data_IF_172856589277
#
_entry.id   IF_172856589277
#
_cell.length_a   1.000
_cell.length_b   1.000
_cell.length_c   1.000
_cell.angle_alpha   90.00
_cell.angle_beta   90.00
_cell.angle_gamma   90.00
#
_symmetry.space_group_name_H-M   'P 1'
#
loop_
_entity.id
_entity.type
_entity.pdbx_description
1 polymer ?
#
# COMPACT_ATOMS: atom_id res chain seq x y z
N UNK A 1 8.49 -12.60 40.01
CA UNK A 1 8.82 -11.51 39.08
C UNK A 1 8.51 -11.61 37.87
N UNK A 2 9.12 -12.16 36.62
CA UNK A 2 8.47 -11.85 35.18
C UNK A 2 7.28 -12.19 35.01
N UNK A 3 6.56 -13.17 35.17
CA UNK A 3 5.37 -13.14 35.54
C UNK A 3 4.43 -11.72 35.74
N UNK A 4 4.70 -11.44 36.90
CA UNK A 4 4.03 -10.14 37.13
C UNK A 4 4.34 -8.97 36.54
N UNK A 5 5.91 -9.00 35.68
CA UNK A 5 6.35 -7.64 34.98
C UNK A 5 5.50 -8.30 33.60
N UNK A 6 5.02 -9.15 33.25
CA UNK A 6 4.05 -9.60 32.12
C UNK A 6 2.79 -8.99 31.94
N UNK A 7 2.15 -9.17 33.03
CA UNK A 7 0.63 -8.28 33.73
C UNK A 7 0.79 -6.87 33.29
N UNK A 8 1.87 -6.16 34.06
CA UNK A 8 1.95 -5.14 33.47
C UNK A 8 2.14 -4.34 32.27
N UNK A 9 2.77 -5.14 31.71
CA UNK A 9 3.21 -4.93 30.71
C UNK A 9 2.19 -5.20 29.29
N UNK A 10 1.22 -6.03 29.52
CA UNK A 10 -0.16 -6.28 28.89
C UNK A 10 -1.13 -5.37 28.76
N UNK A 11 -0.66 -4.66 30.70
CA UNK A 11 -1.94 -3.65 30.88
C UNK A 11 -1.29 -2.04 30.02
N UNK A 12 -0.19 -1.86 29.56
CA UNK A 12 0.33 -0.88 29.00
C UNK A 12 1.19 -0.23 30.05
N UNK A 13 1.39 -0.91 31.27
CA UNK A 13 2.22 -0.15 32.19
C UNK A 13 3.59 -0.50 32.07
N UNK A 14 4.66 0.06 30.96
CA UNK A 14 5.64 -0.15 30.83
C UNK A 14 6.97 0.06 31.98
N UNK A 15 6.22 1.39 32.88
CA UNK A 15 7.30 1.78 34.20
C UNK A 15 7.40 0.73 34.57
N UNK A 16 6.40 0.28 35.44
CA UNK A 16 5.59 -0.98 36.18
C UNK A 16 6.79 -2.31 36.11
N UNK A 17 6.25 -3.10 35.01
CA UNK A 17 6.96 -3.84 33.83
C UNK A 17 8.27 -4.04 34.07
N UNK A 18 8.82 -2.72 34.18
CA UNK A 18 10.36 -2.79 33.97
C UNK A 18 11.17 -2.91 35.41
N UNK A 19 10.17 -2.11 36.10
CA UNK A 19 10.79 -2.71 37.92
C UNK A 19 10.97 -3.64 38.31
N UNK A 20 9.68 -4.77 37.64
CA UNK A 20 9.58 -6.37 37.93
C UNK A 20 10.41 -7.05 37.31
N UNK A 21 10.65 -6.64 35.80
CA UNK A 21 11.83 -7.34 34.99
C UNK A 21 13.24 -7.07 35.60
N UNK A 22 13.35 -5.66 35.65
CA UNK A 22 14.96 -5.66 36.69
C UNK A 22 15.20 -6.05 37.86
N UNK A 23 13.77 -6.50 38.84
CA UNK A 23 14.22 -7.30 40.27
C UNK A 23 14.17 -9.15 39.71
N UNK A 24 13.76 -8.97 38.75
CA UNK A 24 13.88 -10.54 38.26
C UNK A 24 15.51 -10.90 37.44
N UNK A 25 15.98 -9.37 37.08
CA UNK A 25 17.40 -9.89 36.44
C UNK A 25 18.44 -9.46 37.85
N UNK A 26 18.13 -8.37 38.89
CA UNK A 26 19.12 -8.11 39.96
C UNK A 26 18.96 -9.92 40.73
N UNK A 27 17.64 -10.60 40.56
CA UNK A 27 17.71 -11.78 41.31
C UNK A 27 18.25 -13.27 40.48
N UNK A 28 18.95 -12.63 39.45
CA UNK A 28 19.64 -13.92 38.51
C UNK A 28 18.83 -14.86 37.56
N UNK A 29 17.64 -14.21 37.22
CA UNK A 29 16.77 -14.43 36.47
C UNK A 29 17.45 -13.80 34.86
N UNK A 30 17.18 -15.06 33.87
CA UNK A 30 17.57 -14.15 32.58
C UNK A 30 16.21 -13.65 32.36
N UNK A 31 15.88 -12.28 31.88
CA UNK A 31 14.74 -11.86 31.95
C UNK A 31 15.02 -10.16 30.99
N UNK A 32 16.67 -10.26 30.40
CA UNK A 32 17.30 -9.17 29.65
C UNK A 32 16.71 -8.68 28.37
N UNK A 33 15.91 -9.59 27.80
CA UNK A 33 15.30 -9.33 26.54
C UNK A 33 13.58 -8.29 26.92
N UNK A 34 13.11 -9.13 27.73
CA UNK A 34 11.88 -8.30 28.28
C UNK A 34 11.94 -6.63 28.93
N UNK A 35 13.00 -7.33 29.74
CA UNK A 35 13.39 -5.68 30.26
C UNK A 35 13.95 -5.02 29.30
N UNK A 36 14.76 -5.06 28.32
CA UNK A 36 15.24 -4.37 26.85
C UNK A 36 14.17 -3.91 26.23
N UNK A 37 13.14 -4.69 25.71
CA UNK A 37 11.96 -4.81 25.04
C UNK A 37 10.97 -3.08 25.76
N UNK A 38 11.20 -3.48 27.12
CA UNK A 38 10.53 -2.43 27.73
C UNK A 38 10.44 -0.74 27.88
N UNK A 39 12.33 -1.09 28.15
CA UNK A 39 12.89 0.70 27.57
C UNK A 39 12.70 0.86 26.45
N UNK A 40 12.56 -0.33 25.61
CA UNK A 40 12.43 0.35 23.75
C UNK A 40 10.91 0.79 23.79
N UNK A 41 10.10 0.55 24.55
CA UNK A 41 8.22 0.90 24.48
C UNK A 41 8.67 2.39 24.96
N UNK A 42 9.44 2.57 25.88
CA UNK A 42 9.83 3.43 26.69
C UNK A 42 10.55 4.82 25.89
N UNK A 43 10.86 4.67 25.09
CA UNK A 43 11.81 5.07 23.88
C UNK A 43 13.06 5.49 24.25
N UNK A 44 13.54 4.63 25.27
CA UNK A 44 14.99 4.74 26.17
C UNK A 44 16.06 3.69 25.54
N UNK A 45 16.11 3.87 24.25
CA UNK A 45 17.14 3.14 23.13
C UNK A 45 18.30 2.45 23.73
N UNK A 46 19.29 3.65 24.06
CA UNK A 46 20.51 3.66 25.15
C UNK A 46 20.11 2.19 26.45
N UNK A 47 19.07 2.38 27.37
CA UNK A 47 18.99 1.50 28.75
C UNK A 47 18.53 0.08 27.48
N UNK A 48 17.61 -0.29 26.65
CA UNK A 48 17.48 -1.19 26.08
C UNK A 48 18.90 -1.95 25.53
N UNK A 49 18.82 -1.33 24.54
CA UNK A 49 20.79 -1.89 24.02
C UNK A 49 21.78 -2.23 24.88
N UNK A 50 21.53 -1.78 26.27
CA UNK A 50 22.56 -2.39 27.61
C UNK A 50 21.82 -3.04 28.11
N UNK A 51 20.99 -3.50 28.10
CA UNK A 51 20.34 -4.19 28.84
C UNK A 51 20.46 -5.92 27.91
N UNK A 52 19.94 -5.07 26.51
CA UNK A 52 20.38 -6.49 25.50
C UNK A 52 21.91 -7.17 25.27
N UNK A 53 22.89 -6.14 25.75
CA UNK A 53 24.34 -6.32 25.35
C UNK A 53 24.53 -7.70 26.44
N UNK A 54 23.98 -7.07 28.06
CA UNK A 54 24.33 -7.31 29.09
C UNK A 54 23.42 -9.22 29.42
N UNK A 55 22.57 -9.06 28.48
CA UNK A 55 21.71 -10.46 28.18
C UNK A 55 22.39 -11.29 27.42
N UNK A 56 22.65 -10.91 26.38
CA UNK A 56 23.62 -11.47 25.06
C UNK A 56 24.87 -11.90 25.99
N UNK A 57 25.44 -11.55 26.59
CA UNK A 57 26.81 -11.82 27.25
C UNK A 57 26.64 -13.19 28.58
N UNK A 58 25.45 -12.84 29.01
CA UNK A 58 24.82 -13.57 29.86
C UNK A 58 24.47 -14.95 28.80
N UNK A 59 24.36 -15.12 27.69
CA UNK A 59 23.86 -16.25 26.72
C UNK A 59 22.46 -16.52 26.82
N UNK A 60 22.15 -15.30 26.91
CA UNK A 60 20.60 -15.19 26.33
C UNK A 60 20.29 -14.81 24.67
N UNK A 61 19.79 -16.11 24.37
CA UNK A 61 19.49 -15.96 22.78
C UNK A 61 19.00 -14.93 22.20
N UNK A 62 17.57 -14.69 22.66
CA UNK A 62 16.86 -13.63 22.15
C UNK A 62 17.70 -12.36 21.86
N UNK A 63 18.77 -12.20 22.52
CA UNK A 63 19.45 -10.76 23.28
C UNK A 63 20.16 -10.43 22.06
N UNK A 64 20.91 -11.31 21.47
CA UNK A 64 21.38 -11.00 19.95
C UNK A 64 20.86 -10.60 18.56
N UNK A 65 19.31 -10.89 18.51
CA UNK A 65 18.20 -11.13 17.65
C UNK A 65 18.20 -9.52 18.15
N UNK A 66 17.81 -9.23 19.37
CA UNK A 66 17.57 -8.01 19.84
C UNK A 66 18.41 -6.81 19.16
N UNK A 67 19.75 -7.02 19.89
CA UNK A 67 20.99 -5.89 19.46
C UNK A 67 20.93 -6.56 18.03
N UNK A 68 21.00 -7.15 17.14
CA UNK A 68 20.79 -7.09 15.61
C UNK A 68 19.81 -6.03 14.85
N UNK A 69 18.50 -6.30 15.88
CA UNK A 69 17.83 -4.98 15.28
C UNK A 69 18.60 -3.75 15.92
N UNK A 70 19.09 -3.45 16.80
CA UNK A 70 19.49 -2.26 17.59
C UNK A 70 20.37 -1.71 16.45
N UNK A 71 21.08 -2.33 15.86
CA UNK A 71 22.47 -2.17 14.69
C UNK A 71 21.42 -1.82 13.20
N UNK A 72 20.65 -2.73 12.60
CA UNK A 72 19.62 -2.96 11.47
C UNK A 72 19.01 -1.16 11.76
N UNK A 73 18.20 -0.80 12.84
CA UNK A 73 17.19 0.28 12.79
C UNK A 73 17.92 1.60 13.07
N UNK A 74 19.14 1.70 14.15
CA UNK A 74 19.84 2.88 14.29
C UNK A 74 19.70 3.60 15.67
N UNK A 75 18.90 2.05 16.42
CA UNK A 75 18.89 2.56 18.09
C UNK A 75 20.12 3.04 18.28
N UNK A 76 21.11 2.93 18.10
CA UNK A 76 22.38 3.80 18.85
C UNK A 76 23.17 4.17 17.07
N UNK A 77 23.84 3.64 16.59
CA UNK A 77 24.06 3.64 15.06
C UNK A 77 23.91 2.24 14.18
N UNK A 78 23.62 3.14 13.09
CA UNK A 78 23.20 1.81 11.83
C UNK A 78 24.80 0.82 12.14
N UNK A 79 24.65 -0.15 12.04
CA UNK A 79 25.91 -0.80 11.53
C UNK A 79 25.11 -2.52 10.64
N UNK A 80 24.86 -2.54 9.77
CA UNK A 80 24.53 -3.82 9.23
C UNK A 80 25.48 -5.03 9.54
N UNK A 81 27.00 -5.17 9.32
CA UNK A 81 27.58 -5.89 9.85
C UNK A 81 27.71 -6.70 11.13
N UNK A 82 27.55 -5.60 11.78
CA UNK A 82 27.20 -6.00 13.00
C UNK A 82 25.92 -6.71 13.30
N UNK A 83 24.58 -6.34 12.38
CA UNK A 83 23.38 -6.36 12.49
C UNK A 83 23.52 -8.08 12.08
N UNK A 84 24.12 -8.34 10.99
CA UNK A 84 24.31 -9.78 10.94
C UNK A 84 25.09 -10.52 11.52
N UNK A 85 25.86 -10.74 12.46
CA UNK A 85 26.92 -10.91 13.45
C UNK A 85 25.99 -11.08 14.54
N UNK A 86 25.11 -10.14 14.76
CA UNK A 86 23.92 -11.07 16.21
C UNK A 86 23.08 -11.51 15.77
N UNK A 87 22.28 -11.12 14.65
CA UNK A 87 21.60 -12.28 13.97
C UNK A 87 21.67 -13.61 13.58
N UNK A 88 23.45 -14.00 12.99
CA UNK A 88 23.98 -15.21 13.00
C UNK A 88 23.93 -15.52 14.25
N UNK A 89 24.30 -15.25 15.29
CA UNK A 89 24.63 -16.10 16.71
C UNK A 89 23.57 -16.40 17.32
N UNK A 90 22.21 -15.42 17.27
CA UNK A 90 21.31 -16.09 17.81
C UNK A 90 20.30 -16.68 16.81
N UNK A 91 20.46 -16.69 15.74
CA UNK A 91 20.27 -18.04 14.40
C UNK A 91 21.00 -19.20 14.85
N UNK A 92 22.01 -19.18 15.11
CA UNK A 92 22.56 -20.66 15.49
C UNK A 92 22.64 -21.21 17.12
N UNK A 93 21.68 -20.19 18.16
CA UNK A 93 21.45 -20.56 19.07
C UNK A 93 19.87 -20.81 18.69
N UNK A 94 19.16 -20.80 18.00
CA UNK A 94 17.80 -21.75 17.45
C UNK A 94 16.86 -20.30 17.13
N UNK A 95 17.17 -19.08 17.21
CA UNK A 95 16.17 -18.39 17.26
C UNK A 95 15.55 -18.28 15.55
N UNK A 96 14.56 -18.40 15.81
CA UNK A 96 13.91 -18.68 14.31
C UNK A 96 13.96 -17.06 13.37
N UNK A 97 13.13 -16.13 14.32
CA UNK A 97 13.05 -14.49 14.02
C UNK A 97 14.28 -14.16 13.36
N UNK A 98 15.51 -13.95 14.24
CA UNK A 98 16.91 -14.12 13.92
C UNK A 98 17.34 -14.77 12.59
N UNK A 99 16.96 -15.76 12.09
CA UNK A 99 17.35 -16.47 10.78
C UNK A 99 16.59 -15.74 9.84
N UNK A 100 15.03 -15.51 10.05
CA UNK A 100 14.52 -14.38 9.22
C UNK A 100 14.75 -13.02 8.40
N UNK A 101 15.26 -12.51 9.99
CA UNK A 101 15.54 -11.35 9.92
C UNK A 101 17.04 -11.07 8.93
N UNK A 102 17.71 -12.16 8.97
CA UNK A 102 19.29 -12.15 7.83
C UNK A 102 18.40 -12.19 6.67
N UNK A 103 17.42 -13.38 6.62
CA UNK A 103 16.96 -13.65 5.24
C UNK A 103 16.61 -12.31 4.48
N UNK A 104 16.07 -11.22 5.18
CA UNK A 104 15.53 -10.04 4.59
C UNK A 104 16.35 -9.19 4.63
N UNK A 105 17.51 -9.15 5.47
CA UNK A 105 18.77 -8.37 5.04
C UNK A 105 19.35 -8.21 4.21
N UNK A 106 19.74 -9.82 3.52
CA UNK A 106 20.27 -9.96 2.65
C UNK A 106 19.00 -10.25 1.21
N UNK A 107 18.21 -10.04 1.12
CA UNK A 107 16.94 -9.92 0.60
C UNK A 107 16.87 -8.86 0.33
N UNK A 108 16.30 -7.60 0.94
CA UNK A 108 16.12 -6.11 0.90
C UNK A 108 17.15 -5.34 1.17
N UNK A 109 18.27 -5.65 1.42
CA UNK A 109 19.23 -4.62 1.90
C UNK A 109 20.72 -4.73 0.96
N UNK A 110 20.13 -4.67 -0.18
CA UNK A 110 21.86 -4.91 -1.09
C UNK A 110 22.53 -3.29 -1.06
N UNK A 111 23.81 -3.55 -1.93
CA UNK A 111 24.45 -4.25 -1.68
C UNK A 111 24.92 -5.13 -0.39
N UNK A 112 24.85 -6.43 0.23
CA UNK A 112 25.92 -6.78 1.11
C UNK A 112 26.83 -7.84 0.68
N UNK A 113 26.58 -8.37 -0.36
CA UNK A 113 27.88 -8.76 -1.46
C UNK A 113 27.71 -8.10 -2.57
N UNK A 114 28.78 -8.58 -3.25
CA UNK A 114 29.49 -7.95 -5.06
C UNK A 114 27.74 -8.30 -5.72
N UNK A 115 27.14 -9.41 -5.77
CA UNK A 115 26.31 -9.91 -6.70
C UNK A 115 24.92 -9.81 -5.81
N UNK A 116 23.76 -9.10 -6.43
CA UNK A 116 22.38 -9.35 -6.52
C UNK A 116 22.00 -11.06 -6.04
N UNK A 117 21.90 -12.05 -7.10
CA UNK A 117 21.98 -13.37 -6.73
C UNK A 117 22.62 -13.93 -5.45
N UNK A 118 23.61 -13.68 -5.15
CA UNK A 118 24.60 -14.37 -4.03
C UNK A 118 24.11 -13.50 -2.65
N UNK A 119 22.82 -12.32 -2.82
CA UNK A 119 21.80 -12.16 -1.82
C UNK A 119 21.02 -12.80 -1.53
N UNK A 120 20.42 -13.48 -2.70
CA UNK A 120 18.89 -13.52 -2.89
C UNK A 120 19.51 -15.15 -2.48
N UNK A 121 20.51 -15.82 -2.73
CA UNK A 121 20.92 -17.04 -2.39
C UNK A 121 21.25 -17.14 -0.56
N UNK A 122 21.74 -16.38 -0.18
CA UNK A 122 22.28 -16.00 1.14
C UNK A 122 20.47 -15.92 1.72
N UNK A 123 19.89 -15.18 1.35
CA UNK A 123 18.51 -15.25 1.61
C UNK A 123 17.83 -16.04 1.84
N UNK A 124 17.72 -16.71 0.93
CA UNK A 124 16.57 -18.18 0.72
C UNK A 124 17.87 -19.14 2.11
N UNK A 125 19.00 -19.12 2.05
CA UNK A 125 20.03 -20.28 2.76
C UNK A 125 18.81 -19.93 4.06
N UNK A 126 19.05 -18.35 4.52
CA UNK A 126 18.44 -18.04 6.16
C UNK A 126 16.79 -18.50 6.20
N UNK A 127 15.97 -17.98 5.47
CA UNK A 127 14.52 -18.40 5.53
C UNK A 127 14.48 -20.31 5.59
N UNK A 128 15.37 -20.71 4.92
CA UNK A 128 15.03 -22.58 4.77
C UNK A 128 15.68 -22.76 6.55
N UNK A 129 16.25 -21.72 6.82
CA UNK A 129 16.80 -22.06 8.24
C UNK A 129 15.89 -21.90 9.41
N UNK A 130 14.85 -20.66 8.85
CA UNK A 130 13.98 -20.11 9.96
C UNK A 130 12.96 -21.43 9.96
N UNK A 131 12.66 -21.83 8.66
CA UNK A 131 11.28 -22.70 8.64
C UNK A 131 11.96 -24.14 9.88
N UNK A 132 12.93 -24.23 9.06
CA UNK A 132 12.95 -25.53 9.79
C UNK A 132 13.43 -25.51 11.52
N UNK A 133 13.50 -24.28 12.21
CA UNK A 133 13.44 -23.80 13.21
C UNK A 133 12.06 -23.27 13.96
N UNK A 134 10.98 -23.99 13.36
CA UNK A 134 9.71 -23.67 13.08
C UNK A 134 8.92 -22.12 12.71
N UNK A 135 9.40 -21.43 12.35
CA UNK A 135 8.80 -20.33 11.49
C UNK A 135 8.07 -21.06 9.74
N UNK A 136 7.08 -21.30 9.82
CA UNK A 136 6.53 -22.07 8.94
C UNK A 136 6.01 -21.61 7.92
N UNK A 137 5.66 -20.12 8.60
CA UNK A 137 5.19 -19.05 7.83
C UNK A 137 6.03 -18.35 6.58
N UNK A 138 7.34 -18.69 6.46
CA UNK A 138 8.43 -18.29 5.59
C UNK A 138 8.53 -18.58 4.32
N UNK A 139 7.59 -19.84 4.39
CA UNK A 139 7.36 -20.49 3.51
C UNK A 139 6.97 -20.02 1.94
N UNK A 140 6.11 -19.05 2.37
CA UNK A 140 5.57 -18.36 1.14
C UNK A 140 6.90 -17.17 0.69
N UNK A 141 7.63 -17.11 1.64
CA UNK A 141 8.69 -16.06 1.05
C UNK A 141 9.50 -17.20 -0.12
N UNK A 142 10.23 -18.51 0.84
CA UNK A 142 10.80 -18.93 -0.35
C UNK A 142 9.90 -19.63 -1.69
N UNK A 143 9.03 -19.86 -1.47
CA UNK A 143 8.52 -20.43 -2.80
C UNK A 143 7.75 -19.33 -3.90
N UNK A 144 7.73 -17.55 -3.26
CA UNK A 144 7.45 -16.33 -3.94
C UNK A 144 9.06 -16.44 -4.76
N UNK A 145 10.15 -16.46 -4.02
CA UNK A 145 11.83 -16.06 -4.51
C UNK A 145 11.36 -16.85 -5.85
N UNK A 146 11.41 -18.44 -5.73
CA UNK A 146 11.26 -19.32 -6.88
C UNK A 146 10.75 -19.45 -7.88
N UNK A 147 9.59 -18.75 -7.54
CA UNK A 147 8.51 -18.34 -8.73
C UNK A 147 8.75 -17.67 -9.62
N UNK A 148 9.69 -16.12 -8.85
CA UNK A 148 9.73 -14.46 -9.08
C UNK A 148 10.53 -14.55 -9.73
N UNK A 149 12.08 -15.05 -9.10
CA UNK A 149 13.36 -14.36 -9.72
C UNK A 149 13.63 -15.13 -10.96
N UNK A 150 14.28 -14.22 -11.15
CA UNK A 150 14.57 -14.97 -13.34
C UNK A 150 15.66 -15.77 -13.34
N UNK A 151 16.75 -15.71 -12.33
CA UNK A 151 17.93 -16.65 -12.35
C UNK A 151 17.83 -18.35 -11.43
N UNK A 152 16.99 -17.69 -10.36
CA UNK A 152 16.45 -19.22 -9.64
C UNK A 152 15.23 -19.80 -9.94
N UNK A 153 14.56 -19.09 -11.10
CA UNK A 153 13.39 -19.57 -10.92
C UNK A 153 13.10 -21.08 -11.51
N UNK A 154 12.10 -21.71 -10.30
CA UNK A 154 12.34 -23.20 -9.99
C UNK A 154 10.46 -23.39 -9.78
N UNK A 155 9.55 -23.67 -10.67
CA UNK A 155 7.95 -23.60 -10.47
C UNK A 155 7.86 -24.68 -9.59
N UNK A 156 8.27 -26.21 -10.14
CA UNK A 156 8.52 -27.45 -8.98
C UNK A 156 8.68 -26.77 -7.52
N UNK A 157 9.91 -26.11 -7.37
CA UNK A 157 10.65 -26.27 -6.02
C UNK A 157 9.59 -25.01 -5.41
N UNK A 158 9.08 -24.07 -5.97
CA UNK A 158 8.32 -23.27 -5.02
C UNK A 158 6.77 -23.99 -4.74
N UNK A 159 6.52 -25.37 -5.68
CA UNK A 159 5.40 -25.53 -5.19
C UNK A 159 5.65 -26.58 -4.08
N UNK A 160 6.83 -26.89 -4.08
CA UNK A 160 7.13 -27.79 -3.38
C UNK A 160 7.22 -27.28 -1.61
N UNK A 161 7.47 -26.14 -1.64
CA UNK A 161 7.67 -25.19 -0.07
C UNK A 161 6.72 -24.42 0.16
N UNK A 162 5.79 -24.78 -0.50
CA UNK A 162 4.21 -24.05 -0.27
C UNK A 162 3.29 -25.30 0.20
N UNK A 163 3.43 -26.83 -0.22
CA UNK A 163 2.57 -28.06 0.40
C UNK A 163 3.98 -28.12 1.18
N UNK A 164 5.09 -27.91 1.57
CA UNK A 164 5.65 -28.18 2.52
C UNK A 164 4.88 -27.17 4.10
N UNK A 165 5.07 -25.73 4.05
CA UNK A 165 4.55 -25.19 4.59
C UNK A 165 2.81 -25.38 5.10
N UNK A 166 1.99 -25.45 4.24
CA UNK A 166 0.62 -26.27 4.50
C UNK A 166 0.21 -27.20 5.13
N UNK A 167 1.26 -27.86 4.78
CA UNK A 167 1.51 -29.33 5.61
C UNK A 167 1.31 -29.46 7.16
N UNK A 168 2.13 -27.84 7.42
CA UNK A 168 2.08 -27.62 9.20
C UNK A 168 1.34 -26.50 9.54
N UNK A 169 0.55 -26.27 8.46
CA UNK A 169 -1.08 -25.65 8.93
C UNK A 169 -1.04 -24.18 8.70
N UNK A 170 -0.02 -24.05 7.67
CA UNK A 170 0.02 -22.54 7.24
C UNK A 170 -1.08 -22.74 6.11
N UNK A 171 -2.53 -22.38 6.35
CA UNK A 171 -3.68 -22.22 5.38
C UNK A 171 -3.77 -21.81 4.52
N UNK A 172 -2.67 -20.49 4.57
CA UNK A 172 -2.39 -18.59 3.55
C UNK A 172 -2.64 -19.14 2.54
N UNK A 173 -1.52 -21.12 2.39
CA UNK A 173 -0.75 -20.75 1.21
C UNK A 173 -1.31 -22.00 0.45
N UNK A 174 -2.98 -22.23 0.49
CA UNK A 174 -3.65 -22.71 -0.47
C UNK A 174 -4.12 -22.03 -1.39
N UNK A 175 -4.27 -20.18 -1.24
CA UNK A 175 -3.78 -19.43 -2.16
C UNK A 175 -2.90 -19.07 -3.19
N UNK A 176 -1.81 -19.39 -2.05
CA UNK A 176 -0.72 -19.60 -3.43
C UNK A 176 -0.68 -20.62 -4.26
N UNK A 177 -0.80 -21.58 -3.63
CA UNK A 177 -0.96 -23.01 -4.55
C UNK A 177 -2.15 -22.83 -5.68
N UNK A 178 -2.90 -22.03 -5.35
CA UNK A 178 -4.59 -21.76 -6.36
C UNK A 178 -3.44 -21.13 -7.19
N UNK A 179 -3.31 -19.86 -6.96
CA UNK A 179 -2.44 -18.92 -7.91
C UNK A 179 -1.62 -19.79 -9.08
N UNK A 180 -0.63 -20.15 -8.10
CA UNK A 180 0.33 -20.96 -9.38
C UNK A 180 -0.41 -21.89 -10.52
N UNK A 181 -1.44 -22.81 -9.84
CA UNK A 181 -2.44 -23.89 -10.63
C UNK A 181 -3.30 -23.20 -11.50
N UNK A 182 -4.02 -22.14 -11.48
CA UNK A 182 -4.88 -21.63 -11.89
C UNK A 182 -3.97 -20.43 -13.37
N UNK A 183 -3.21 -20.46 -13.14
CA UNK A 183 -1.77 -19.41 -13.95
C UNK A 183 -1.21 -20.07 -14.94
N UNK A 184 -1.91 -20.48 -15.92
CA UNK A 184 -0.97 -20.85 -17.50
C UNK A 184 0.58 -20.42 -17.60
N UNK A 185 1.18 -19.20 -17.13
CA UNK A 185 2.55 -19.00 -17.08
C UNK A 185 3.19 -20.01 -16.05
N UNK A 186 3.01 -20.39 -14.96
CA UNK A 186 3.47 -21.70 -14.30
C UNK A 186 3.14 -22.57 -14.25
N UNK A 187 1.65 -23.11 -14.39
CA UNK A 187 1.43 -24.57 -14.30
C UNK A 187 0.18 -24.82 -15.79
N UNK A 188 0.67 -25.17 -17.10
CA UNK A 188 -0.41 -25.43 -17.74
C UNK A 188 -1.52 -25.78 -17.45
N UNK A 189 -2.83 -25.52 -17.81
CA UNK A 189 -3.96 -26.32 -17.55
C UNK A 189 -4.04 -27.40 -16.48
N UNK A 190 -3.98 -27.06 -15.23
CA UNK A 190 -4.24 -27.88 -14.05
C UNK A 190 -5.45 -27.06 -13.38
N UNK A 191 -6.38 -26.50 -13.84
CA UNK A 191 -7.26 -25.48 -13.31
C UNK A 191 -7.90 -26.63 -12.12
N UNK A 192 -8.34 -28.05 -12.52
CA UNK A 192 -9.07 -28.74 -11.27
C UNK A 192 -8.53 -28.40 -10.59
N UNK A 193 -6.72 -28.80 -10.14
CA UNK A 193 -6.23 -28.72 -8.76
C UNK A 193 -5.80 -27.37 -7.80
N UNK A 194 -5.84 -26.20 -9.32
CA UNK A 194 -6.06 -24.96 -8.63
C UNK A 194 -6.95 -24.71 -7.96
N UNK A 195 -8.55 -25.13 -8.36
CA UNK A 195 -10.15 -24.75 -7.73
C UNK A 195 -9.71 -25.49 -6.33
N UNK A 196 -9.44 -26.26 -6.24
CA UNK A 196 -9.20 -27.35 -5.23
C UNK A 196 -8.68 -26.47 -4.01
N UNK A 197 -6.88 -26.41 -4.46
CA UNK A 197 -6.77 -25.23 -2.92
C UNK A 197 -7.58 -24.08 -2.97
N UNK A 198 -8.13 -23.32 -3.43
CA UNK A 198 -8.49 -22.85 -3.61
C UNK A 198 -10.03 -23.06 -2.92
N UNK A 199 -10.53 -23.68 -2.94
CA UNK A 199 -12.03 -24.29 -2.24
C UNK A 199 -11.07 -24.58 -1.14
N UNK A 200 -10.06 -24.94 -0.67
CA UNK A 200 -9.62 -25.12 1.07
C UNK A 200 -9.33 -23.81 1.72
N UNK A 201 -8.98 -23.04 0.69
CA UNK A 201 -8.32 -21.79 1.57
C UNK A 201 -9.57 -20.75 1.85
N UNK A 202 -10.70 -21.37 0.87
CA UNK A 202 -12.35 -20.40 1.25
C UNK A 202 -12.69 -21.30 2.32
N UNK A 203 -12.83 -22.37 2.40
CA UNK A 203 -12.65 -22.94 3.77
C UNK A 203 -12.38 -22.63 5.14
N UNK A 204 -11.44 -22.24 4.81
CA UNK A 204 -9.97 -22.06 6.22
C UNK A 204 -10.31 -20.23 6.07
N UNK A 205 -11.59 -19.62 5.53
CA UNK A 205 -11.39 -18.40 5.43
C UNK A 205 -10.31 -17.39 5.16
N UNK A 206 -9.53 -17.92 4.24
CA UNK A 206 -8.26 -17.41 4.16
C UNK A 206 -8.84 -15.71 3.23
N UNK A 207 -8.48 -14.74 3.37
CA UNK A 207 -8.94 -13.47 3.03
C UNK A 207 -8.75 -13.78 1.22
N UNK A 208 -7.08 -13.82 0.65
CA UNK A 208 -7.19 -13.79 -0.45
C UNK A 208 -7.69 -15.06 -1.31
N UNK A 209 -8.03 -16.21 -0.71
CA UNK A 209 -9.08 -16.64 -1.62
C UNK A 209 -10.37 -17.08 -1.69
N UNK A 210 -11.25 -15.93 -0.58
CA UNK A 210 -12.56 -15.75 -0.76
C UNK A 210 -12.13 -14.04 -1.46
N UNK A 211 -11.51 -13.79 -1.80
CA UNK A 211 -11.46 -12.47 -2.62
C UNK A 211 -11.18 -13.05 -3.96
N UNK A 212 -10.05 -14.35 -3.99
CA UNK A 212 -10.14 -14.64 -6.02
C UNK A 212 -11.52 -15.62 -5.98
N UNK A 213 -12.26 -16.32 -5.32
CA UNK A 213 -13.02 -16.57 -5.86
C UNK A 213 -14.18 -15.86 -5.65
N UNK A 214 -14.78 -14.44 -5.26
CA UNK A 214 -15.32 -13.64 -5.67
C UNK A 214 -14.55 -13.49 -6.77
N UNK A 215 -13.91 -12.60 -7.32
CA UNK A 215 -13.51 -12.48 -8.43
C UNK A 215 -14.06 -13.34 -9.90
N UNK A 216 -13.56 -14.90 -9.54
CA UNK A 216 -14.06 -16.11 -9.98
C UNK A 216 -15.65 -16.04 -10.91
N UNK A 217 -16.48 -15.81 -9.95
CA UNK A 217 -17.66 -15.49 -10.03
C UNK A 217 -18.01 -14.33 -10.49
N UNK A 218 -17.52 -13.08 -10.93
CA UNK A 218 -17.61 -11.99 -11.71
C UNK A 218 -17.53 -11.86 -12.71
N UNK A 219 -15.71 -12.43 -13.36
CA UNK A 219 -15.87 -12.69 -14.79
C UNK A 219 -16.17 -14.09 -15.27
N UNK A 220 -16.67 -15.25 -14.69
CA UNK A 220 -16.78 -16.30 -15.24
C UNK A 220 -15.62 -17.09 -15.27
N UNK A 221 -14.50 -17.35 -15.02
CA UNK A 221 -13.12 -18.38 -15.45
C UNK A 221 -13.34 -19.38 -15.16
N UNK A 222 -12.18 -20.33 -15.26
CA UNK A 222 -12.20 -21.39 -15.65
C UNK A 222 -13.35 -22.52 -15.56
N UNK A 223 -14.12 -22.29 -16.44
CA UNK A 223 -15.68 -22.74 -16.85
C UNK A 223 -16.73 -22.66 -15.55
N UNK A 224 -16.63 -21.49 -14.96
CA UNK A 224 -17.78 -21.01 -13.69
C UNK A 224 -18.27 -19.69 -14.37
N UNK A 225 -19.63 -20.30 -14.46
CA UNK A 225 -20.19 -19.10 -14.98
C UNK A 225 -20.61 -18.11 -14.00
N UNK A 226 -20.57 -16.90 -14.46
CA UNK A 226 -20.47 -15.63 -13.57
C UNK A 226 -21.82 -15.74 -12.90
N UNK A 227 -21.97 -15.12 -11.45
CA UNK A 227 -22.81 -14.86 -10.48
C UNK A 227 -22.89 -13.69 -9.99
N UNK A 228 -23.24 -12.86 -10.04
CA UNK A 228 -23.33 -11.51 -9.12
C UNK A 228 -23.70 -11.97 -7.27
N UNK A 229 -24.52 -12.80 -7.06
CA UNK A 229 -24.85 -13.09 -5.74
C UNK A 229 -23.98 -13.53 -5.05
N UNK A 230 -23.07 -14.63 -5.52
CA UNK A 230 -22.07 -15.22 -5.17
C UNK A 230 -20.76 -14.60 -4.99
N UNK A 231 -20.53 -13.98 -6.12
CA UNK A 231 -19.58 -12.65 -6.61
C UNK A 231 -19.86 -11.80 -4.84
N UNK A 232 -20.99 -11.00 -4.94
CA UNK A 232 -21.01 -10.38 -3.41
C UNK A 232 -20.70 -11.13 -2.39
N UNK A 233 -21.39 -11.94 -1.98
CA UNK A 233 -21.37 -12.98 -1.17
C UNK A 233 -19.94 -13.30 -0.48
N UNK A 234 -18.83 -13.52 -1.60
CA UNK A 234 -17.65 -13.73 -1.51
C UNK A 234 -16.76 -12.71 -0.81
N UNK A 235 -16.98 -11.87 -2.11
CA UNK A 235 -16.67 -10.40 -1.59
C UNK A 235 -16.69 -9.54 -0.14
N UNK A 236 -17.97 -9.73 0.49
CA UNK A 236 -18.33 -9.34 1.81
C UNK A 236 -17.27 -10.17 2.72
N UNK A 237 -17.18 -11.38 2.46
CA UNK A 237 -16.64 -12.27 3.13
C UNK A 237 -14.77 -11.92 3.81
N UNK A 238 -14.45 -11.39 2.25
CA UNK A 238 -13.06 -11.02 2.07
C UNK A 238 -12.90 -9.61 2.88
N UNK A 239 -13.59 -9.05 2.82
CA UNK A 239 -13.89 -7.63 3.20
C UNK A 239 -14.41 -7.30 4.83
N UNK A 240 -15.05 -8.08 5.34
CA UNK A 240 -14.90 -8.49 6.20
C UNK A 240 -13.57 -9.15 7.09
N UNK A 241 -12.79 -9.36 6.74
CA UNK A 241 -11.50 -10.06 7.29
C UNK A 241 -10.13 -8.81 7.07
N UNK A 242 -10.77 -7.65 6.92
CA UNK A 242 -9.74 -6.68 5.88
C UNK A 242 -9.04 -6.67 4.85
N UNK A 243 -9.32 -7.45 3.91
CA UNK A 243 -8.91 -7.55 2.81
C UNK A 243 -9.32 -5.99 1.75
N UNK A 244 -8.57 -5.90 1.40
CA UNK A 244 -7.85 -4.55 0.73
C UNK A 244 -8.75 -4.26 -0.58
N UNK A 245 -8.12 -4.93 -1.99
CA UNK A 245 -9.11 -4.99 -2.94
C UNK A 245 -10.75 -5.44 -2.62
N UNK A 246 -11.01 -6.50 -1.58
CA UNK A 246 -12.09 -6.44 -1.55
C UNK A 246 -13.20 -5.29 -0.97
N UNK A 247 -12.43 -4.98 0.11
CA UNK A 247 -13.16 -3.21 0.25
C UNK A 247 -13.35 -2.74 -0.60
N UNK A 248 -12.33 -2.33 -1.78
CA UNK A 248 -12.30 -1.24 -2.61
C UNK A 248 -13.35 -1.25 -3.64
N UNK A 249 -13.45 -3.14 -4.24
CA UNK A 249 -14.53 -3.72 -5.16
C UNK A 249 -15.79 -3.71 -4.53
N UNK A 250 -15.89 -3.53 -3.39
CA UNK A 250 -17.13 -3.54 -2.29
C UNK A 250 -17.38 -2.46 -2.30
N UNK A 251 -16.54 -1.35 -2.01
CA UNK A 251 -17.37 0.25 -2.04
C UNK A 251 -17.05 0.65 -3.28
N UNK A 252 -16.64 0.49 -4.33
CA UNK A 252 -17.59 1.04 -5.36
C UNK A 252 -18.67 0.09 -6.06
N UNK A 253 -18.75 -1.17 -5.73
CA UNK A 253 -20.35 -1.48 -5.79
C UNK A 253 -21.19 -0.86 -5.32
N UNK A 254 -21.15 -0.93 -4.09
CA UNK A 254 -22.30 0.25 -3.45
C UNK A 254 -22.15 1.77 -3.56
N UNK A 255 -20.99 2.38 -4.36
CA UNK A 255 -21.22 3.85 -5.17
C UNK A 255 -22.16 3.96 -5.70
N UNK A 256 -21.72 2.20 -7.03
CA UNK A 256 -22.98 2.58 -8.11
C UNK A 256 -24.24 1.91 -7.76
N UNK A 257 -24.67 1.16 -6.39
CA UNK A 257 -25.89 1.32 -6.30
C UNK A 257 -26.23 2.55 -5.73
N UNK A 258 -25.33 3.57 -5.16
CA UNK A 258 -26.11 4.65 -4.75
C UNK A 258 -25.97 4.79 -3.24
N UNK A 259 -25.43 3.49 -2.37
CA UNK A 259 -25.35 3.32 -1.10
C UNK A 259 -24.42 4.26 -0.28
N UNK A 260 -24.09 5.44 -0.41
CA UNK A 260 -22.71 5.95 -0.24
C UNK A 260 -22.23 6.12 1.36
N UNK A 261 -23.45 5.48 2.09
CA UNK A 261 -22.93 5.38 3.65
C UNK A 261 -21.94 3.88 3.72
N UNK A 262 -22.69 2.94 3.22
CA UNK A 262 -21.78 1.72 2.89
C UNK A 262 -20.55 1.86 2.39
N UNK A 263 -20.40 2.96 1.08
CA UNK A 263 -19.20 3.14 0.56
C UNK A 263 -17.77 3.57 1.30
N UNK A 264 -18.78 4.53 2.13
CA UNK A 264 -17.68 5.24 2.53
C UNK A 264 -17.17 4.51 4.20
N UNK A 265 -18.22 3.64 4.69
CA UNK A 265 -17.51 2.50 5.59
C UNK A 265 -16.42 1.50 5.02
N UNK A 266 -16.83 1.18 3.71
CA UNK A 266 -15.56 0.70 2.63
C UNK A 266 -14.53 1.06 3.04
N UNK A 267 -14.27 2.16 2.32
CA UNK A 267 -13.09 3.10 1.86
C UNK A 267 -12.37 3.44 3.48
N UNK A 268 -12.93 4.07 4.41
CA UNK A 268 -12.92 4.05 5.63
C UNK A 268 -11.67 2.76 6.31
N UNK A 269 -12.21 1.66 6.44
CA UNK A 269 -11.42 0.46 6.74
C UNK A 269 -9.88 -0.17 5.43
N UNK A 270 -10.39 0.48 4.23
CA UNK A 270 -9.46 0.06 3.25
C UNK A 270 -8.09 0.90 3.50
N UNK A 271 -6.90 0.19 3.77
CA UNK A 271 -5.30 1.05 3.83
C UNK A 271 -4.64 1.31 3.10
N UNK A 272 -5.45 1.48 2.19
CA UNK A 272 -4.59 1.48 0.76
C UNK A 272 -4.72 2.99 0.38
N UNK A 273 -3.65 3.82 0.23
CA UNK A 273 -3.16 4.88 -0.71
C UNK A 273 -3.64 5.14 -2.16
N UNK A 274 -4.92 5.00 -2.21
CA UNK A 274 -6.21 5.25 -3.67
C UNK A 274 -6.06 6.22 -3.54
N UNK A 275 -5.78 7.31 -4.50
CA UNK A 275 -6.21 8.15 -4.92
C UNK A 275 -7.68 8.35 -5.15
N UNK A 276 -8.15 7.70 -6.40
CA UNK A 276 -9.27 7.50 -6.56
C UNK A 276 -10.61 7.31 -5.29
N UNK A 277 -9.76 6.48 -4.02
CA UNK A 277 -11.02 6.03 -3.09
C UNK A 277 -11.18 7.90 -2.81
N UNK A 278 -9.96 8.85 -1.80
CA UNK A 278 -10.16 10.02 -1.31
C UNK A 278 -11.04 11.10 -2.29
N UNK A 279 -10.83 10.88 -3.61
CA UNK A 279 -11.70 11.57 -4.58
C UNK A 279 -13.06 10.64 -4.71
N UNK A 280 -13.71 10.05 -4.41
CA UNK A 280 -14.93 9.50 -4.48
C UNK A 280 -15.40 9.56 -2.87
N UNK A 281 -14.73 9.53 -1.95
CA UNK A 281 -15.19 10.32 -0.57
C UNK A 281 -15.00 11.65 -0.42
N UNK A 282 -14.08 12.19 -1.10
CA UNK A 282 -14.56 13.90 -1.00
C UNK A 282 -16.10 14.26 -1.86
N UNK A 283 -16.06 13.53 -2.89
CA UNK A 283 -17.51 13.96 -3.51
C UNK A 283 -18.86 13.45 -3.36
N UNK A 284 -18.52 12.35 -2.40
CA UNK A 284 -19.61 11.71 -1.51
C UNK A 284 -20.53 12.78 -0.35
N UNK A 285 -18.71 13.15 0.38
CA UNK A 285 -18.87 14.04 1.27
C UNK A 285 -19.54 15.19 0.79
N UNK A 286 -19.41 16.42 -0.31
CA UNK A 286 -19.47 17.35 -0.83
C UNK A 286 -20.77 17.20 -1.43
N UNK A 287 -21.55 16.18 -2.31
CA UNK A 287 -22.82 16.50 -3.40
C UNK A 287 -23.70 15.30 -2.76
N UNK A 288 -23.68 14.96 -1.74
CA UNK A 288 -24.56 13.98 -0.95
C UNK A 288 -24.72 14.23 0.25
N UNK A 289 -23.60 14.27 1.66
CA UNK A 289 -23.60 14.91 3.21
C UNK A 289 -23.87 16.50 3.21
N UNK A 290 -23.28 16.87 2.36
CA UNK A 290 -23.08 18.28 2.29
C UNK A 290 -21.72 18.78 3.66
N UNK A 291 -21.45 17.91 3.90
CA UNK A 291 -20.04 17.46 5.14
C UNK A 291 -18.82 18.28 4.48
N UNK A 292 -19.03 19.84 3.87
CA UNK A 292 -17.89 20.21 3.73
C UNK A 292 -16.45 20.30 4.15
N UNK A 293 -16.09 19.81 5.50
CA UNK A 293 -15.23 19.78 6.50
C UNK A 293 -14.47 18.41 5.73
N UNK A 294 -15.53 17.03 5.73
CA UNK A 294 -15.11 16.19 5.53
C UNK A 294 -14.31 15.78 3.68
N UNK A 295 -15.28 16.65 3.05
CA UNK A 295 -14.97 17.14 1.64
C UNK A 295 -13.89 17.59 1.20
N UNK A 296 -13.68 18.57 2.09
CA UNK A 296 -12.20 19.18 2.24
C UNK A 296 -11.12 18.43 2.84
N UNK A 297 -10.89 17.52 3.28
CA UNK A 297 -9.85 17.01 4.42
C UNK A 297 -9.36 15.94 3.03
N UNK A 298 -10.39 15.45 2.12
CA UNK A 298 -9.97 13.89 1.53
C UNK A 298 -9.78 14.99 -0.25
N UNK A 299 -10.31 16.30 -0.45
CA UNK A 299 -10.13 16.52 -1.59
C UNK A 299 -7.99 17.07 -1.35
N UNK A 300 -7.83 17.60 -0.08
CA UNK A 300 -6.48 17.72 0.13
C UNK A 300 -5.51 16.73 0.13
N UNK A 301 -5.82 15.48 0.59
CA UNK A 301 -5.50 13.68 0.50
C UNK A 301 -5.57 13.68 -1.09
N UNK A 302 -6.02 13.77 -1.74
CA UNK A 302 -5.89 13.27 -3.37
C UNK A 302 -5.13 15.14 -4.21
N UNK A 303 -5.18 16.15 -3.57
CA UNK A 303 -4.10 16.85 -4.25
C UNK A 303 -2.65 16.33 -3.56
N UNK A 304 -2.61 16.53 -2.48
CA UNK A 304 -1.39 15.98 -2.23
C UNK A 304 -0.46 14.45 -2.79
N UNK A 305 -1.22 13.77 -3.41
CA UNK A 305 -0.86 12.66 -4.40
C UNK A 305 -1.23 13.18 -5.81
N UNK A 306 -1.47 14.44 -6.14
CA UNK A 306 -0.78 15.30 -7.28
C UNK A 306 -1.84 14.53 -8.19
N UNK A 307 -3.36 14.20 -7.42
CA UNK A 307 -4.15 14.07 -8.28
C UNK A 307 -5.41 15.20 -9.41
N UNK A 308 -5.07 15.72 -10.72
CA UNK A 308 -5.61 16.86 -11.34
C UNK A 308 -7.05 17.36 -11.04
N UNK A 309 -7.79 16.23 -10.82
CA UNK A 309 -9.20 16.70 -10.95
C UNK A 309 -9.63 17.24 -9.23
N UNK A 310 -8.75 17.02 -8.27
CA UNK A 310 -8.87 16.88 -6.90
C UNK A 310 -8.36 18.52 -6.82
N UNK A 311 -7.03 18.81 -7.61
CA UNK A 311 -6.51 20.04 -7.77
C UNK A 311 -6.98 21.09 -8.06
N UNK A 312 -8.27 20.79 -9.25
CA UNK A 312 -9.07 21.53 -9.91
C UNK A 312 -9.85 21.71 -9.14
N UNK A 313 -10.81 20.68 -8.82
CA UNK A 313 -11.94 21.16 -7.72
C UNK A 313 -11.70 22.26 -6.40
N UNK A 314 -10.68 22.26 -5.74
CA UNK A 314 -9.99 22.72 -4.68
C UNK A 314 -9.72 24.15 -5.51
N UNK A 315 -9.29 24.40 -6.66
CA UNK A 315 -9.42 25.72 -7.37
C UNK A 315 -10.25 26.89 -7.54
N UNK A 316 -11.57 25.70 -8.18
CA UNK A 316 -12.70 26.42 -8.20
C UNK A 316 -13.26 26.62 -6.59
N UNK A 317 -12.57 26.15 -5.87
CA UNK A 317 -13.52 26.25 -4.40
C UNK A 317 -13.14 27.53 -4.19
N UNK A 318 -11.92 27.82 -4.43
CA UNK A 318 -11.21 28.95 -3.93
C UNK A 318 -11.74 30.38 -4.78
N UNK A 319 -12.13 30.13 -5.55
CA UNK A 319 -13.11 31.26 -6.70
C UNK A 319 -14.59 31.52 -6.45
N UNK A 320 -15.26 30.67 -6.21
CA UNK A 320 -16.16 30.49 -5.48
C UNK A 320 -17.14 30.44 -4.16
N UNK A 321 -15.85 30.59 -3.35
CA UNK A 321 -16.64 30.70 -1.84
C UNK A 321 -17.42 29.63 -1.12
N UNK A 322 -16.09 28.24 -1.83
CA UNK A 322 -17.49 26.86 -1.66
C UNK A 322 -16.15 26.18 -0.61
N UNK A 323 -17.03 25.14 -0.17
CA UNK A 323 -16.38 24.02 0.91
C UNK A 323 -15.85 24.66 2.12
N UNK A 324 -16.39 25.88 2.45
CA UNK A 324 -15.87 26.26 3.98
C UNK A 324 -14.52 27.58 3.60
N UNK A 325 -14.08 27.36 2.45
CA UNK A 325 -12.75 28.29 1.92
C UNK A 325 -13.52 29.72 1.66
N UNK A 326 -12.51 30.28 2.05
CA UNK A 326 -12.45 31.88 1.78
C UNK A 326 -12.05 32.07 0.19
N UNK A 327 -12.51 32.82 -0.22
CA UNK A 327 -12.32 33.74 -2.07
C UNK A 327 -11.02 34.19 -2.16
N UNK A 328 -9.97 33.18 -2.52
CA UNK A 328 -8.35 33.14 -3.02
C UNK A 328 -7.89 33.19 -4.50
N UNK A 329 -8.32 33.92 -5.21
CA UNK A 329 -7.82 34.17 -6.73
C UNK A 329 -6.70 33.48 -7.33
N UNK A 330 -5.55 33.87 -5.89
CA UNK A 330 -4.30 34.02 -6.47
C UNK A 330 -3.78 32.13 -5.82
N UNK A 331 -4.71 32.16 -4.78
CA UNK A 331 -4.06 30.27 -4.45
C UNK A 331 -4.87 29.81 -5.62
N UNK A 332 -5.88 29.85 -6.45
CA UNK A 332 -7.19 29.43 -7.29
C UNK A 332 -5.88 29.09 -8.84
N UNK A 333 -5.55 30.67 -8.83
CA UNK A 333 -4.30 30.33 -10.27
C UNK A 333 -3.24 29.68 -10.22
N UNK A 334 -2.52 29.18 -8.76
CA UNK A 334 -1.67 28.33 -8.31
C UNK A 334 -2.19 26.92 -8.51
N UNK A 335 -3.16 26.86 -7.84
CA UNK A 335 -3.75 25.21 -8.45
C UNK A 335 -4.32 25.05 -9.63
N UNK A 336 -5.21 25.65 -10.56
CA UNK A 336 -4.94 25.60 -11.79
C UNK A 336 -4.08 25.30 -12.78
N UNK A 337 -2.58 26.14 -12.52
CA UNK A 337 -1.46 26.07 -13.16
C UNK A 337 -1.03 24.47 -12.46
N UNK A 338 -1.01 24.14 -11.49
CA UNK A 338 -0.98 22.50 -11.00
C UNK A 338 -1.21 21.83 -11.67
N UNK A 339 -3.18 21.82 -11.97
CA UNK A 339 -3.46 21.19 -12.27
C UNK A 339 -3.17 20.79 -14.01
N UNK A 340 -3.16 22.24 -14.35
CA UNK A 340 -3.09 21.89 -16.18
C UNK A 340 -1.94 21.24 -16.42
N UNK A 341 -0.60 21.74 -15.76
CA UNK A 341 0.39 21.05 -16.05
C UNK A 341 0.40 19.63 -16.19
N UNK A 342 -0.35 18.82 -14.64
CA UNK A 342 -0.35 17.51 -15.04
C UNK A 342 -1.77 17.17 -15.84
N UNK A 343 -1.63 17.81 -17.06
CA UNK A 343 -2.75 17.45 -17.67
C UNK A 343 -4.61 17.70 -17.83
N UNK A 344 -4.92 17.89 -16.52
CA UNK A 344 -6.84 18.37 -16.43
C UNK A 344 -6.89 19.47 -17.73
N UNK A 345 -7.92 18.45 -18.35
CA UNK A 345 -8.57 19.70 -19.38
C UNK A 345 -9.19 21.35 -19.03
N UNK A 346 -9.97 20.64 -17.52
CA UNK A 346 -10.62 21.61 -17.13
C UNK A 346 -9.90 22.93 -16.69
N UNK A 347 -8.78 22.29 -16.13
CA UNK A 347 -7.92 23.90 -15.65
C UNK A 347 -6.89 24.28 -16.83
N UNK A 348 -6.67 23.96 -17.37
CA UNK A 348 -5.94 24.40 -18.99
C UNK A 348 -7.12 25.27 -19.61
N UNK A 349 -8.48 24.81 -19.91
CA UNK A 349 -9.62 25.82 -20.32
C UNK A 349 -9.41 26.63 -19.08
N UNK A 350 -9.63 26.72 -17.55
CA UNK A 350 -9.72 27.72 -16.49
C UNK A 350 -8.47 28.66 -17.03
N UNK A 351 -7.49 28.05 -17.04
CA UNK A 351 -6.15 28.71 -17.04
C UNK A 351 -5.87 29.47 -18.80
N UNK A 352 -6.44 29.05 -19.64
CA UNK A 352 -6.92 29.70 -20.75
C UNK A 352 -7.45 31.10 -21.07
N UNK A 353 -9.03 30.96 -20.55
CA UNK A 353 -9.43 31.73 -19.97
C UNK A 353 -8.88 33.14 -19.57
N UNK A 354 -8.38 32.51 -17.93
CA UNK A 354 -7.57 33.86 -17.31
C UNK A 354 -6.59 34.56 -18.01
N UNK A 355 -5.75 33.83 -18.91
CA UNK A 355 -4.80 34.85 -20.00
C UNK A 355 -5.30 35.10 -20.84
N UNK A 356 -6.77 34.86 -21.43
CA UNK A 356 -7.44 35.55 -22.33
C UNK A 356 -7.62 36.87 -22.09
N UNK A 357 -8.90 36.86 -20.58
CA UNK A 357 -9.48 38.03 -20.31
C UNK A 357 -8.86 38.68 -19.21
N UNK A 358 -7.61 38.56 -18.40
CA UNK A 358 -6.74 38.97 -17.89
C UNK A 358 -7.48 38.76 -16.29
N UNK A 359 -8.21 37.30 -16.34
CA UNK A 359 -8.46 37.30 -14.76
C UNK A 359 -7.57 36.63 -13.68
N UNK A 360 -7.96 36.97 -12.56
CA UNK A 360 -6.96 36.28 -11.66
C UNK A 360 -6.02 36.57 -11.26
N UNK A 361 -5.70 38.23 -11.89
CA UNK A 361 -4.45 38.87 -11.46
C UNK A 361 -3.48 38.50 -12.51
N UNK A 362 -3.53 38.11 -13.84
CA UNK A 362 -2.89 37.92 -14.68
C UNK A 362 -3.00 38.79 -15.91
N UNK A 363 -1.83 39.18 -16.37
CA UNK A 363 -2.06 40.07 -17.59
C UNK A 363 -2.66 39.75 -18.93
N UNK A 364 -3.88 40.24 -19.62
CA UNK A 364 -3.73 39.15 -20.86
C UNK A 364 -3.03 39.17 -21.76
N UNK A 365 -2.67 37.48 -22.05
CA UNK A 365 -1.81 37.40 -23.09
C UNK A 365 -2.48 35.95 -24.03
N UNK A 366 -2.71 36.76 -25.17
CA UNK A 366 -3.77 35.61 -26.40
C UNK A 366 -2.92 34.61 -26.82
N UNK A 367 -1.14 34.89 -26.55
CA UNK A 367 -0.69 33.26 -27.21
C UNK A 367 -0.30 32.29 -25.80
N UNK A 368 -0.17 33.15 -24.58
CA UNK A 368 -0.25 31.70 -24.09
C UNK A 368 -2.36 31.39 -23.41
N UNK A 369 -3.20 32.28 -23.54
CA UNK A 369 -4.48 31.44 -24.01
C UNK A 369 -4.42 30.94 -24.61
N UNK A 370 -4.17 30.79 -25.97
CA UNK A 370 -4.43 29.80 -26.83
C UNK A 370 -3.76 28.66 -27.19
N UNK A 371 -2.13 28.93 -26.16
CA UNK A 371 -1.82 27.64 -25.71
C UNK A 371 -1.68 26.98 -25.23
N UNK A 372 -2.91 27.52 -23.89
CA UNK A 372 -3.64 26.24 -22.89
C UNK A 372 -5.12 25.41 -23.07
N UNK A 373 -5.67 26.55 -24.16
CA UNK A 373 -7.27 26.33 -24.94
C UNK A 373 -6.58 25.02 -25.62
N UNK A 374 -5.46 25.28 -26.67
CA UNK A 374 -5.31 24.07 -27.27
C UNK A 374 -4.93 22.69 -26.74
N UNK A 375 -4.22 22.89 -25.22
CA UNK A 375 -4.07 21.86 -24.81
C UNK A 375 -5.27 21.01 -24.44
N UNK A 376 -6.40 21.95 -23.97
CA UNK A 376 -7.61 21.85 -23.24
C UNK A 376 -8.57 20.83 -24.12
N UNK A 377 -8.29 21.44 -25.45
CA UNK A 377 -8.69 20.71 -27.06
C UNK A 377 -8.36 19.30 -27.08
N UNK A 378 -7.26 19.40 -26.53
CA UNK A 378 -6.56 17.74 -27.12
C UNK A 378 -6.98 16.63 -26.00
N UNK A 379 -7.40 17.21 -24.67
CA UNK A 379 -8.00 16.95 -23.32
C UNK A 379 -9.55 16.62 -23.70
N UNK A 380 -10.11 17.03 -24.54
CA UNK A 380 -11.76 16.53 -25.46
C UNK A 380 -12.53 17.88 -24.41
N UNK A 381 -12.13 18.60 -23.94
CA UNK A 381 -12.59 19.62 -23.29
C UNK A 381 -13.93 20.73 -24.61
N UNK A 382 -15.51 20.29 -24.18
CA UNK A 382 -16.10 21.22 -25.10
C UNK A 382 -16.08 22.65 -24.93
N UNK A 383 -16.04 23.24 -24.01
CA UNK A 383 -15.64 24.49 -23.74
C UNK A 383 -14.61 25.04 -24.68
N UNK A 384 -13.50 24.73 -24.33
CA UNK A 384 -12.16 24.62 -25.10
C UNK A 384 -12.47 24.49 -27.10
N UNK A 385 -12.71 23.66 -27.13
CA UNK A 385 -13.36 23.10 -28.48
C UNK A 385 -14.27 24.71 -28.95
N UNK A 386 -15.06 24.89 -28.82
CA UNK A 386 -15.84 25.96 -29.13
C UNK A 386 -15.29 27.09 -28.75
N UNK A 387 -14.26 27.70 -27.82
CA UNK A 387 -13.33 28.96 -27.69
C UNK A 387 -12.43 28.88 -28.91
N UNK A 388 -11.52 27.91 -29.76
CA UNK A 388 -10.61 27.59 -30.38
C UNK A 388 -11.11 27.42 -31.76
N UNK A 389 -12.35 27.30 -31.67
CA UNK A 389 -13.10 27.19 -32.89
C UNK A 389 -13.33 28.59 -33.32
N UNK A 390 -14.03 29.18 -32.54
CA UNK A 390 -14.71 30.78 -32.48
C UNK A 390 -13.45 31.36 -33.02
N UNK A 391 -12.03 31.23 -31.95
CA UNK A 391 -11.03 31.82 -32.49
C UNK A 391 -10.72 32.00 -33.81
N UNK A 392 -10.65 30.87 -34.53
CA UNK A 392 -10.19 30.46 -35.67
C UNK A 392 -11.28 31.25 -36.52
N UNK A 393 -12.43 30.85 -36.62
CA UNK A 393 -13.50 31.55 -37.20
C UNK A 393 -13.54 32.78 -37.27
N UNK A 394 -13.63 33.64 -36.08
CA UNK A 394 -13.76 34.91 -36.68
C UNK A 394 -12.21 36.02 -36.65
N UNK A 395 -11.10 34.94 -36.22
CA UNK A 395 -9.46 36.00 -36.45
C UNK A 395 -8.93 35.52 -37.38
N UNK A 396 -8.60 34.62 -37.69
CA UNK A 396 -7.74 34.10 -39.11
C UNK A 396 -8.22 34.55 -40.38
N UNK A 397 -9.71 34.15 -40.39
CA UNK A 397 -10.14 34.03 -41.66
C UNK A 397 -9.56 33.52 -43.16
N UNK A 398 -9.49 32.78 -43.12
CA UNK A 398 -8.81 31.81 -43.84
C UNK A 398 -9.66 30.63 -44.32
N UNK A 399 -9.69 30.06 -45.58
CA UNK A 399 -10.65 28.45 -45.80
C UNK A 399 -10.05 27.57 -44.79
N UNK A 400 -8.38 27.50 -44.74
CA UNK A 400 -8.14 26.43 -44.17
C UNK A 400 -8.72 26.60 -42.09
N UNK A 401 -8.80 27.66 -41.94
CA UNK A 401 -9.20 28.03 -40.68
C UNK A 401 -10.57 27.87 -40.38
N UNK A 402 -10.96 28.14 -41.38
CA UNK A 402 -13.28 27.96 -41.46
C UNK A 402 -13.46 26.60 -41.33
N UNK A 403 -12.27 25.79 -42.22
CA UNK A 403 -12.72 23.94 -42.20
C UNK A 403 -12.16 23.73 -40.51
N UNK A 404 -10.82 24.36 -39.59
CA UNK A 404 -10.51 23.56 -38.36
C UNK A 404 -11.77 24.26 -37.29
N UNK A 405 -12.31 25.33 -37.55
CA UNK A 405 -13.20 25.98 -36.90
C UNK A 405 -14.26 24.90 -36.99
N UNK A 406 -14.69 24.83 -37.71
CA UNK A 406 -15.97 23.13 -38.28
C UNK A 406 -15.80 22.06 -37.40
N UNK A 407 -14.48 21.48 -37.79
CA UNK A 407 -13.91 20.41 -36.88
C UNK A 407 -14.14 19.96 -35.38
N UNK A 408 -14.23 21.21 -35.20
CA UNK A 408 -14.19 21.74 -33.45
C UNK A 408 -15.42 21.58 -32.70
N UNK A 409 -16.31 22.52 -33.52
CA UNK A 409 -17.69 22.74 -33.38
C UNK A 409 -18.44 21.37 -33.50
#
# INVERSE_FOLDING_TARGET
YVSIGDLYSDDGDFKTATMYYQKAVDNGVLAYTVLGDTWGYRSQYKKAFDAYTEGANKGEAECFARLGFCYETGYVKIDIQKAIECYTKASDLGVAAAARSLGDLYYFNTPIEDSEIENVKNALKYYERAFYLGDFQIAKKIGFIYLNNEELKDVPKAIEWYEKGLSLGEHSLNFDLAYVYLNDRFVPHDYEKGLKYLADGVKHNDPESLYMQARIYEEGWYGIEPDEKKYIHYLKKAANLCQDDALLDLGYYYYKKGKYDDTLDCFAQCDLDYVGVYWCMATIYETKKADYKNALFYYQMAMEMDFPDAIERMAEAYLGDELGLEKDEKTALKLFKRAAKLGNAAAQYNLGMAYACGYYGVTADRKTALHWLKKSVKGENPSACLQVGLYYYYTVKTEAAYKKAFELF
#
